data_IF_454005442704
#
_entry.id   IF_454005442704
#
_cell.length_a   1.000
_cell.length_b   1.000
_cell.length_c   1.000
_cell.angle_alpha   90.00
_cell.angle_beta   90.00
_cell.angle_gamma   90.00
#
_symmetry.space_group_name_H-M   'P 1'
#
loop_
_entity.id
_entity.type
_entity.pdbx_description
1 polymer ?
#
# COMPACT_ATOMS: atom_id res chain seq x y z
N UNK A 1 -18.34 4.28 9.49
CA UNK A 1 -17.05 4.40 8.43
C UNK A 1 -15.76 4.11 9.14
N UNK A 2 -15.68 4.81 11.00
CA UNK A 2 -14.35 3.84 11.30
C UNK A 2 -13.89 2.77 10.60
N UNK A 3 -14.54 1.32 10.92
CA UNK A 3 -14.08 0.39 10.73
C UNK A 3 -13.65 0.40 9.27
N UNK A 4 -14.28 0.85 8.23
CA UNK A 4 -14.34 0.41 6.44
C UNK A 4 -13.01 1.64 6.53
N UNK A 5 -12.65 2.49 7.01
CA UNK A 5 -11.61 3.66 6.88
C UNK A 5 -10.43 2.92 7.11
N UNK A 6 -10.04 2.07 8.21
CA UNK A 6 -9.47 1.68 8.78
C UNK A 6 -8.96 0.55 7.71
N UNK A 7 -9.93 -0.66 7.68
CA UNK A 7 -9.68 -1.86 6.90
C UNK A 7 -8.87 -1.03 5.45
N UNK A 8 -9.46 0.03 4.27
CA UNK A 8 -9.00 0.82 3.99
C UNK A 8 -7.80 1.07 3.51
N UNK A 9 -7.33 1.86 4.42
CA UNK A 9 -6.18 2.22 4.84
C UNK A 9 -4.90 1.08 5.10
N UNK A 10 -5.29 0.32 6.19
CA UNK A 10 -4.60 -1.19 6.46
C UNK A 10 -4.04 -1.81 4.76
N UNK A 11 -4.94 -1.93 4.27
CA UNK A 11 -5.32 -2.35 2.99
C UNK A 11 -4.51 -1.81 1.68
N UNK A 12 -4.62 -0.54 2.10
CA UNK A 12 -3.63 0.31 1.21
C UNK A 12 -2.21 0.13 1.59
N UNK A 13 -1.85 0.53 2.41
CA UNK A 13 -0.73 -0.01 3.36
C UNK A 13 0.16 -0.71 2.65
N UNK A 14 -0.75 -2.15 3.46
CA UNK A 14 -0.55 -3.75 2.52
C UNK A 14 -0.12 -3.70 1.13
N UNK A 15 -0.79 -3.43 0.15
CA UNK A 15 -0.84 -3.41 -0.47
C UNK A 15 0.42 -2.59 -1.89
N UNK A 16 0.49 -1.50 -1.05
CA UNK A 16 1.19 -0.26 -2.21
C UNK A 16 2.78 -1.21 -1.61
N UNK A 17 3.88 -1.11 -0.05
CA UNK A 17 4.45 -1.33 0.66
C UNK A 17 4.49 -3.11 -0.55
N UNK A 18 3.59 -3.77 -0.48
CA UNK A 18 3.71 -5.35 -0.98
C UNK A 18 4.02 -5.43 -2.24
N UNK A 19 3.03 -4.61 -3.08
CA UNK A 19 3.52 -4.28 -4.48
C UNK A 19 4.51 -3.80 -5.11
N UNK A 20 5.58 -2.73 -3.80
CA UNK A 20 6.47 -1.86 -4.12
C UNK A 20 7.62 -2.97 -3.64
N UNK A 21 7.34 -3.98 -3.21
CA UNK A 21 8.88 -4.44 -2.58
C UNK A 21 8.89 -6.30 -3.58
N UNK A 22 7.67 -6.27 -3.95
CA UNK A 22 7.88 -7.04 -5.30
C UNK A 22 8.60 -6.83 -6.67
N UNK A 23 8.23 -5.49 -6.86
CA UNK A 23 9.08 -4.84 -7.78
C UNK A 23 10.58 -4.78 -7.96
N UNK A 24 11.18 -4.70 -6.66
CA UNK A 24 12.59 -4.70 -6.26
C UNK A 24 13.30 -6.12 -6.60
N UNK A 25 12.58 -6.92 -6.57
CA UNK A 25 12.96 -8.85 -7.16
C UNK A 25 13.07 -8.40 -8.88
N UNK A 26 12.33 -7.46 -9.62
CA UNK A 26 12.19 -7.61 -11.20
C UNK A 26 13.48 -6.76 -11.65
N UNK A 27 13.48 -7.85 -12.83
CA UNK A 27 15.10 -6.91 -13.86
C UNK A 27 15.22 -6.26 -14.41
N UNK A 28 13.90 -5.85 -14.99
CA UNK A 28 13.26 -5.14 -15.65
C UNK A 28 13.79 -3.64 -15.65
N UNK A 29 14.22 -2.78 -16.67
CA UNK A 29 14.98 -1.85 -16.53
C UNK A 29 13.63 -0.70 -16.28
N UNK A 30 13.83 0.37 -14.86
CA UNK A 30 13.03 0.92 -14.30
C UNK A 30 11.94 -0.01 -13.23
N UNK A 31 12.39 -1.18 -13.17
CA UNK A 31 11.21 -1.92 -12.05
C UNK A 31 11.38 -1.48 -10.65
N UNK A 32 12.92 -1.19 -10.16
CA UNK A 32 13.56 -0.97 -9.08
C UNK A 32 12.86 0.55 -8.49
N UNK A 33 13.03 1.21 -9.42
CA UNK A 33 12.89 2.57 -9.63
C UNK A 33 11.23 3.04 -8.77
N UNK A 34 10.39 2.65 -9.43
CA UNK A 34 9.56 2.48 -9.60
C UNK A 34 8.59 1.81 -8.09
N UNK A 35 9.30 0.41 -7.55
CA UNK A 35 9.52 -0.30 -6.48
C UNK A 35 9.88 0.42 -5.17
N UNK A 36 10.97 1.68 -5.27
CA UNK A 36 10.91 2.40 -4.53
C UNK A 36 10.50 3.27 -4.08
N UNK A 37 9.79 3.86 -5.47
CA UNK A 37 8.65 5.21 -5.21
C UNK A 37 7.74 4.60 -4.57
N UNK A 38 6.67 3.30 -5.08
CA UNK A 38 5.88 2.54 -4.04
C UNK A 38 6.17 2.86 -2.55
N UNK A 39 7.23 1.79 -2.27
CA UNK A 39 7.75 1.85 -1.20
C UNK A 39 7.55 3.19 0.33
N UNK A 40 8.21 3.96 -0.77
CA UNK A 40 8.27 5.30 0.02
C UNK A 40 7.12 6.41 -0.19
N UNK A 41 6.04 5.89 -1.02
CA UNK A 41 4.56 6.51 -0.13
C UNK A 41 3.76 5.56 0.64
N UNK A 42 4.04 4.24 0.58
CA UNK A 42 3.54 3.60 1.77
C UNK A 42 3.77 3.64 2.95
N UNK A 43 5.51 3.68 3.13
CA UNK A 43 6.07 3.73 4.36
C UNK A 43 5.82 5.74 4.76
N UNK A 44 5.85 6.53 3.96
CA UNK A 44 5.18 7.90 4.11
C UNK A 44 4.08 7.91 4.44
N UNK A 45 3.03 7.37 3.79
CA UNK A 45 1.66 7.71 4.18
C UNK A 45 1.09 6.88 5.99
N UNK A 46 2.11 5.77 6.20
CA UNK A 46 1.94 4.52 7.19
C UNK A 46 1.91 5.81 8.60
N UNK A 47 2.89 7.27 8.10
CA UNK A 47 3.15 7.60 9.29
C UNK A 47 1.41 8.82 9.61
N UNK A 48 0.79 8.73 8.96
CA UNK A 48 -0.58 9.74 9.00
C UNK A 48 -1.59 8.73 9.35
N UNK A 49 -1.70 7.70 8.58
CA UNK A 49 -3.03 6.65 8.64
C UNK A 49 -2.85 5.88 9.68
N UNK A 50 -1.58 4.85 10.16
CA UNK A 50 -1.63 4.85 11.40
C UNK A 50 -2.22 5.64 12.50
N UNK A 51 -1.72 6.47 12.85
CA UNK A 51 -2.62 7.37 13.75
C UNK A 51 -3.90 7.76 13.46
N UNK A 52 -4.16 7.80 12.38
CA UNK A 52 -5.86 7.63 12.12
C UNK A 52 -6.51 6.89 12.32
N UNK A 53 -6.14 5.56 12.04
CA UNK A 53 -6.20 4.27 12.33
C UNK A 53 -6.78 3.73 13.67
N UNK A 54 -5.35 4.43 14.27
CA UNK A 54 -5.77 4.62 16.03
C UNK A 54 -7.03 5.76 16.73
N UNK A 55 -6.86 6.70 16.22
CA UNK A 55 -7.75 7.82 16.38
C UNK A 55 -9.05 7.46 16.20
N UNK A 56 -9.69 6.47 15.30
CA UNK A 56 -10.37 6.07 14.54
C UNK A 56 -11.09 4.39 15.84
N UNK A 57 -10.31 3.75 16.55
CA UNK A 57 -10.43 3.23 17.16
C UNK A 57 -10.23 2.90 18.74
N UNK A 58 -9.57 3.90 19.51
CA UNK A 58 -9.54 5.00 20.37
C UNK A 58 -10.30 5.47 20.68
N UNK A 59 -11.00 5.59 22.30
CA UNK A 59 -12.02 6.54 23.00
C UNK A 59 -11.29 7.83 22.54
N UNK A 60 -10.18 8.00 22.72
CA UNK A 60 -9.49 9.71 22.89
C UNK A 60 -9.78 10.24 21.29
N UNK A 61 -10.21 9.30 20.04
CA UNK A 61 -10.62 9.98 19.14
C UNK A 61 -9.54 10.83 18.00
N UNK A 62 -9.60 11.48 17.57
CA UNK A 62 -8.60 12.63 16.35
C UNK A 62 -7.79 13.72 17.37
N UNK A 63 -8.62 14.30 18.98
CA UNK A 63 -8.48 15.15 19.40
C UNK A 63 -7.01 14.66 20.66
N UNK A 64 -7.31 13.09 20.99
CA UNK A 64 -6.30 12.75 21.61
C UNK A 64 -4.56 12.34 20.59
N UNK A 65 -4.91 12.20 19.12
CA UNK A 65 -3.38 11.80 18.96
C UNK A 65 -3.31 12.98 17.82
N UNK A 66 -4.04 14.28 18.09
CA UNK A 66 -3.48 15.66 17.05
C UNK A 66 -1.60 15.75 16.92
N UNK A 67 -1.37 15.24 18.35
CA UNK A 67 0.45 15.44 18.23
C UNK A 67 0.75 14.56 16.85
N UNK A 68 0.66 13.01 17.08
CA UNK A 68 1.02 11.72 16.59
C UNK A 68 0.44 12.25 14.74
N UNK A 69 -0.79 12.76 14.76
CA UNK A 69 -1.43 13.03 13.04
C UNK A 69 -1.17 14.38 12.61
N UNK A 70 -0.15 15.71 13.62
CA UNK A 70 0.45 16.74 12.87
C UNK A 70 1.90 16.24 12.22
N UNK A 71 3.18 15.72 13.29
CA UNK A 71 4.12 15.28 12.57
C UNK A 71 4.05 14.18 11.78
N UNK A 72 3.00 13.03 11.64
CA UNK A 72 2.55 12.34 10.71
C UNK A 72 2.71 13.05 9.14
N UNK A 73 1.41 13.93 9.35
CA UNK A 73 1.18 14.86 8.29
C UNK A 73 2.76 15.62 7.33
N UNK A 74 3.71 15.71 8.59
CA UNK A 74 5.02 16.57 8.33
C UNK A 74 5.50 15.54 7.63
N UNK A 75 6.09 14.31 7.78
CA UNK A 75 6.73 12.99 7.40
C UNK A 75 5.58 13.00 5.81
N UNK A 76 4.59 12.99 5.80
CA UNK A 76 3.95 12.03 4.82
C UNK A 76 4.14 13.81 3.56
N UNK A 77 4.24 14.74 3.74
CA UNK A 77 4.64 15.84 2.97
C UNK A 77 6.11 15.74 2.27
N UNK A 78 7.13 15.60 3.17
CA UNK A 78 7.87 15.50 2.56
C UNK A 78 8.12 14.27 2.05
N UNK A 79 7.87 12.90 2.00
CA UNK A 79 8.03 11.53 1.34
C UNK A 79 6.99 11.94 0.03
N UNK A 80 6.20 12.65 -0.05
CA UNK A 80 5.03 12.86 -1.08
C UNK A 80 5.63 13.85 -1.85
N UNK A 81 6.78 14.32 -1.55
CA UNK A 81 7.45 14.96 -2.72
C UNK A 81 8.21 14.88 -2.96
N UNK A 82 9.62 13.63 -2.42
CA UNK A 82 9.91 12.57 -3.05
C UNK A 82 9.38 11.45 -4.04
N UNK A 83 8.13 11.27 -3.57
CA UNK A 83 7.30 10.68 -4.46
C UNK A 83 7.01 10.81 -5.60
N UNK A 84 7.02 12.33 -5.98
CA UNK A 84 7.09 13.08 -6.87
C UNK A 84 7.64 13.25 -8.15
N UNK A 85 9.18 13.44 -7.51
CA UNK A 85 10.54 13.53 -7.77
C UNK A 85 10.74 12.23 -8.50
N UNK A 86 10.76 11.06 -7.39
CA UNK A 86 10.65 9.58 -8.68
C UNK A 86 9.99 9.35 -9.50
N UNK A 87 8.68 9.88 -9.62
CA UNK A 87 7.45 9.57 -10.32
C UNK A 87 7.88 10.60 -11.49
N UNK A 88 8.74 11.33 -11.48
CA UNK A 88 9.43 12.36 -12.48
C UNK A 88 10.46 11.41 -13.13
N UNK A 89 11.21 10.88 -12.18
CA UNK A 89 12.47 9.86 -13.08
C UNK A 89 12.22 8.47 -13.55
N UNK A 90 10.92 8.73 -13.19
CA UNK A 90 10.26 7.11 -14.02
C UNK A 90 9.57 8.36 -15.36
N UNK A 91 8.66 9.23 -15.37
CA UNK A 91 8.27 9.56 -16.85
C UNK A 91 9.59 10.04 -17.48
N UNK A 92 11.18 10.38 -17.19
CA UNK A 92 11.79 10.72 -18.13
C UNK A 92 11.99 9.16 -18.91
N UNK A 93 12.48 7.97 -17.94
CA UNK A 93 12.98 6.87 -18.33
C UNK A 93 12.04 6.39 -19.17
N UNK A 94 10.18 6.55 -19.19
CA UNK A 94 9.53 6.10 -19.82
C UNK A 94 9.40 7.01 -21.68
N UNK A 95 9.52 8.01 -20.84
CA UNK A 95 9.48 8.76 -22.23
C UNK A 95 10.32 9.24 -23.35
N UNK A 96 11.44 8.71 -22.79
CA UNK A 96 12.98 9.27 -22.90
C UNK A 96 13.36 10.94 -22.51
N UNK A 97 12.73 11.55 -22.32
CA UNK A 97 12.74 12.62 -22.25
C UNK A 97 14.48 13.14 -21.40
N UNK A 98 15.39 13.93 -21.85
CA UNK A 98 16.92 14.59 -20.94
C UNK A 98 16.58 15.55 -21.09
N UNK A 99 15.85 16.59 -21.28
CA UNK A 99 15.52 17.84 -21.20
C UNK A 99 16.02 18.32 -19.26
N UNK A 100 16.96 19.58 -19.42
CA UNK A 100 17.35 19.35 -18.18
C UNK A 100 16.58 21.23 -17.42
N UNK A 101 15.80 21.43 -17.92
CA UNK A 101 15.27 22.60 -17.83
C UNK A 101 13.86 22.04 -16.71
N UNK A 102 13.01 21.17 -17.43
CA UNK A 102 12.60 20.60 -16.51
C UNK A 102 12.76 19.57 -14.96
N UNK A 103 13.99 18.81 -15.36
CA UNK A 103 14.98 18.65 -14.33
C UNK A 103 15.31 19.78 -12.89
N UNK A 104 15.57 20.65 -13.61
CA UNK A 104 16.08 22.14 -12.40
C UNK A 104 14.49 22.51 -11.73
N UNK A 105 13.51 22.76 -12.76
CA UNK A 105 12.50 23.06 -11.84
C UNK A 105 11.38 22.33 -11.21
N UNK A 106 12.24 21.03 -11.46
CA UNK A 106 11.08 19.73 -10.86
C UNK A 106 11.89 19.66 -9.18
N UNK A 107 13.65 20.06 -9.19
CA UNK A 107 14.41 20.26 -7.87
C UNK A 107 14.08 21.57 -7.35
N UNK A 108 13.79 22.44 -7.34
CA UNK A 108 13.92 24.10 -7.54
C UNK A 108 12.77 23.98 -6.90
N UNK A 109 11.36 23.45 -7.39
CA UNK A 109 9.65 23.24 -6.74
C UNK A 109 10.04 21.87 -5.46
N UNK A 110 10.57 20.86 -5.46
CA UNK A 110 10.57 20.25 -4.61
C UNK A 110 11.55 20.15 -3.00
N UNK A 111 12.83 21.31 -3.25
CA UNK A 111 13.46 22.06 -2.29
C UNK A 111 12.27 23.12 -1.69
N UNK A 112 12.32 24.07 -2.48
CA UNK A 112 11.13 25.40 -1.83
C UNK A 112 10.04 24.59 -1.30
N UNK A 113 9.50 23.42 -1.53
CA UNK A 113 8.58 23.05 -0.30
C UNK A 113 9.22 22.16 0.69
N UNK A 114 9.93 21.61 0.56
CA UNK A 114 10.75 20.82 1.57
C UNK A 114 11.13 22.00 2.91
N UNK A 115 11.86 23.25 2.15
CA UNK A 115 11.98 24.01 3.02
C UNK A 115 11.19 24.72 3.85
N UNK A 116 9.47 24.97 2.85
CA UNK A 116 8.52 25.69 3.89
C UNK A 116 7.90 24.23 4.35
N UNK A 117 8.19 23.00 4.65
CA UNK A 117 7.72 22.02 5.62
C UNK A 117 8.80 22.35 6.66
N UNK A 118 9.87 22.76 6.22
CA UNK A 118 11.18 22.64 7.69
C UNK A 118 10.93 23.89 8.38
N UNK A 119 9.74 24.52 7.80
CA UNK A 119 9.63 26.00 8.77
C UNK A 119 8.88 25.86 10.34
N UNK A 120 9.27 26.51 11.74
CA UNK A 120 8.47 26.66 12.70
C UNK A 120 7.44 26.93 12.47
N UNK A 121 6.94 27.73 11.27
CA UNK A 121 5.78 28.75 11.40
C UNK A 121 4.69 27.45 11.12
N UNK A 122 4.95 26.19 10.14
CA UNK A 122 3.50 25.52 10.22
C UNK A 122 3.46 24.66 11.76
N UNK A 123 3.66 25.41 13.04
CA UNK A 123 2.81 24.75 13.77
C UNK A 123 3.28 23.27 14.13
N UNK A 124 4.29 22.28 13.97
CA UNK A 124 4.04 20.49 13.77
C UNK A 124 4.01 20.36 15.79
N UNK A 125 3.36 19.47 15.81
CA UNK A 125 2.90 18.62 17.30
C UNK A 125 1.43 19.41 17.33
N UNK A 126 1.03 20.68 17.29
CA UNK A 126 -0.40 21.19 17.11
C UNK A 126 -1.24 20.59 16.05
N UNK A 127 -2.91 21.09 16.93
CA UNK A 127 -3.66 20.54 15.64
C UNK A 127 -5.22 22.19 16.44
N UNK A 128 -5.27 22.84 15.37
CA UNK A 128 -4.83 22.72 14.01
C UNK A 128 -3.10 23.34 13.67
N UNK A 129 -3.19 23.32 13.15
CA UNK A 129 -1.58 24.28 12.59
C UNK A 129 -1.90 24.95 11.58
N UNK A 130 -0.50 25.54 11.72
CA UNK A 130 -1.17 26.95 10.65
C UNK A 130 -1.66 26.78 9.57
N UNK A 131 -2.49 27.21 9.05
CA UNK A 131 -3.87 27.13 7.88
C UNK A 131 -2.61 27.60 7.22
N UNK A 132 -2.26 29.25 6.80
CA UNK A 132 -1.73 29.84 5.70
C UNK A 132 -0.25 28.83 5.59
N UNK A 133 0.79 28.80 6.34
CA UNK A 133 1.55 27.65 6.14
C UNK A 133 1.53 26.27 5.58
N UNK A 134 -0.25 25.33 5.67
CA UNK A 134 -0.44 24.71 5.12
C UNK A 134 -0.79 25.25 3.80
N UNK A 135 -0.73 26.04 3.42
CA UNK A 135 -1.30 26.12 1.92
C UNK A 135 0.15 26.67 1.58
N UNK A 136 0.89 27.65 1.99
CA UNK A 136 2.31 27.77 1.08
C UNK A 136 2.89 26.70 1.34
N UNK A 137 3.15 25.64 1.76
CA UNK A 137 3.85 24.62 1.66
C UNK A 137 3.44 23.15 0.32
N UNK A 138 1.71 23.86 -0.21
CA UNK A 138 1.09 23.24 -0.80
C UNK A 138 0.91 23.91 -2.20
N UNK A 139 1.77 25.20 -2.39
CA UNK A 139 1.61 25.81 -3.33
C UNK A 139 2.55 25.40 -4.61
N UNK A 140 4.03 25.03 -4.04
CA UNK A 140 4.95 24.33 -4.87
C UNK A 140 4.50 22.75 -5.43
N UNK A 141 4.01 22.46 -4.67
CA UNK A 141 3.66 21.15 -4.40
C UNK A 141 2.64 20.44 -5.68
N UNK A 142 1.74 21.59 -5.65
CA UNK A 142 0.04 21.75 -7.01
C UNK A 142 0.85 21.84 -8.14
N UNK A 143 2.02 22.95 -8.10
CA UNK A 143 2.63 23.13 -9.33
C UNK A 143 3.17 21.90 -9.90
N UNK A 144 4.30 21.29 -9.26
CA UNK A 144 4.87 20.12 -9.54
C UNK A 144 3.52 19.32 -10.23
N UNK A 145 2.86 18.82 -9.42
CA UNK A 145 1.65 18.12 -10.09
C UNK A 145 0.91 18.47 -11.19
N UNK A 146 0.99 19.59 -11.34
CA UNK A 146 0.29 20.14 -12.66
C UNK A 146 1.24 20.15 -13.77
N UNK A 147 2.46 20.32 -13.88
CA UNK A 147 3.34 19.92 -14.75
C UNK A 147 3.46 19.07 -14.83
N UNK A 148 3.65 17.66 -13.81
CA UNK A 148 3.68 15.87 -14.53
C UNK A 148 2.60 15.44 -14.40
N UNK A 149 1.46 16.22 -14.64
CA UNK A 149 0.19 15.91 -15.17
C UNK A 149 0.32 16.20 -16.71
N UNK A 150 0.55 17.48 -17.18
CA UNK A 150 0.53 18.05 -18.80
C UNK A 150 1.70 17.12 -19.29
N UNK A 151 2.73 16.82 -18.43
CA UNK A 151 4.10 15.97 -19.52
C UNK A 151 3.72 14.44 -19.71
N UNK A 152 2.60 13.88 -18.71
CA UNK A 152 2.34 12.49 -18.49
C UNK A 152 1.26 12.52 -19.67
N UNK A 153 0.41 13.57 -19.85
CA UNK A 153 -0.60 13.39 -20.84
C UNK A 153 0.12 13.59 -21.96
N UNK A 154 0.98 14.76 -22.18
CA UNK A 154 1.68 14.61 -23.52
C UNK A 154 2.33 13.47 -23.95
N UNK A 155 2.79 12.35 -23.11
CA UNK A 155 3.45 10.93 -23.32
C UNK A 155 2.61 9.94 -23.43
N UNK A 156 1.12 10.17 -23.09
CA UNK A 156 -0.04 9.00 -23.09
C UNK A 156 0.19 7.77 -24.10
N UNK A 157 0.88 7.96 -24.88
CA UNK A 157 0.71 7.05 -26.00
C UNK A 157 2.39 6.05 -25.17
N UNK A 158 2.60 6.28 -24.53
CA UNK A 158 4.14 5.31 -24.04
C UNK A 158 4.11 4.41 -23.27
N UNK A 159 4.13 3.20 -22.96
CA UNK A 159 3.82 2.09 -22.12
C UNK A 159 4.66 2.26 -21.22
N UNK A 160 3.47 2.08 -20.20
CA UNK A 160 3.55 2.82 -18.89
C UNK A 160 2.98 3.66 -18.46
N UNK A 161 3.06 5.10 -18.96
CA UNK A 161 2.49 6.55 -18.89
C UNK A 161 1.30 6.51 -19.51
N UNK A 162 0.37 5.46 -19.40
CA UNK A 162 -1.19 6.01 -20.81
C UNK A 162 -2.40 6.37 -19.69
N UNK A 163 -2.07 6.04 -18.34
CA UNK A 163 -3.23 6.26 -17.56
C UNK A 163 -2.58 7.10 -16.05
N UNK A 164 -1.06 7.33 -16.37
CA UNK A 164 -0.22 7.97 -15.40
C UNK A 164 -1.11 9.31 -15.09
N UNK A 165 -1.27 10.24 -16.04
CA UNK A 165 -1.33 11.82 -16.17
C UNK A 165 -3.13 11.58 -15.25
N UNK A 166 -3.60 10.69 -15.56
CA UNK A 166 -5.37 10.82 -15.13
C UNK A 166 -5.82 10.20 -13.72
N UNK A 167 -4.51 9.83 -13.14
CA UNK A 167 -4.33 8.98 -11.63
C UNK A 167 -3.89 9.82 -10.97
N UNK A 168 -2.74 10.59 -11.39
CA UNK A 168 -2.25 12.09 -10.82
C UNK A 168 -3.31 13.27 -11.09
N UNK A 169 -3.95 13.55 -11.62
CA UNK A 169 -5.68 14.65 -11.70
C UNK A 169 -5.84 14.47 -11.10
N UNK A 170 -6.89 13.17 -10.58
CA UNK A 170 -7.57 12.90 -10.41
C UNK A 170 -7.12 12.37 -8.42
N UNK A 171 -5.57 12.20 -8.37
CA UNK A 171 -5.08 12.58 -7.05
C UNK A 171 -5.47 13.72 -6.39
N UNK A 172 -5.03 14.91 -7.36
CA UNK A 172 -4.77 16.52 -7.14
C UNK A 172 -5.97 17.13 -6.93
N UNK A 173 -6.98 16.64 -7.70
CA UNK A 173 -8.82 17.09 -7.48
C UNK A 173 -9.32 16.63 -6.28
N UNK A 174 -8.90 15.74 -5.84
CA UNK A 174 -9.41 15.18 -4.44
C UNK A 174 -8.48 15.71 -3.25
N UNK A 175 -7.03 15.88 -3.42
CA UNK A 175 -6.36 16.34 -3.13
C UNK A 175 -6.52 18.29 -2.11
N UNK A 176 -6.95 18.93 -3.20
CA UNK A 176 -6.75 20.43 -3.33
C UNK A 176 -8.18 20.70 -1.90
N UNK A 177 -9.14 20.16 -2.62
CA UNK A 177 -9.94 20.08 -1.42
C UNK A 177 -10.15 20.12 -0.03
N UNK A 178 -9.65 18.95 0.24
CA UNK A 178 -9.15 18.83 1.70
C UNK A 178 -7.80 19.46 2.05
N UNK A 179 -6.82 19.95 1.20
CA UNK A 179 -6.08 21.02 2.23
C UNK A 179 -6.79 22.38 2.31
N UNK A 180 -7.66 22.72 1.45
CA UNK A 180 -8.21 24.03 1.57
C UNK A 180 -9.15 24.41 2.71
N UNK A 181 -10.17 23.23 2.90
CA UNK A 181 -11.22 22.82 3.68
C UNK A 181 -11.75 21.54 4.72
N UNK A 182 -10.95 20.62 4.78
CA UNK A 182 -10.94 19.80 5.89
C UNK A 182 -11.27 20.63 7.53
N UNK A 183 -10.92 21.42 7.53
CA UNK A 183 -10.35 22.23 9.09
C UNK A 183 -12.08 22.62 9.38
N UNK A 184 -12.63 23.21 7.91
CA UNK A 184 -14.02 24.05 8.38
C UNK A 184 -15.08 22.67 7.77
N UNK A 185 -15.18 21.87 7.04
CA UNK A 185 -16.28 20.82 6.53
C UNK A 185 -15.45 19.81 6.40
N UNK A 186 -15.72 18.73 7.67
CA UNK A 186 -15.39 17.47 7.99
C UNK A 186 -15.24 16.26 6.95
N UNK A 187 -16.50 16.53 6.65
CA UNK A 187 -17.23 15.97 5.32
C UNK A 187 -15.95 16.22 4.20
N UNK A 188 -15.63 16.65 4.06
CA UNK A 188 -14.15 16.83 2.73
C UNK A 188 -13.30 16.13 2.95
N UNK A 189 -13.22 15.51 4.17
CA UNK A 189 -11.94 14.70 4.48
C UNK A 189 -12.32 13.75 4.08
N UNK A 190 -13.47 13.08 4.11
CA UNK A 190 -13.89 12.04 2.91
C UNK A 190 -12.89 11.65 1.36
N UNK A 191 -12.61 12.76 0.77
CA UNK A 191 -12.18 12.70 -0.11
C UNK A 191 -10.44 12.08 -0.20
N UNK A 192 -10.42 11.53 1.23
CA UNK A 192 -8.86 11.25 1.35
C UNK A 192 -8.92 9.62 1.01
N UNK A 193 -9.75 9.37 1.08
CA UNK A 193 -10.01 7.61 0.28
C UNK A 193 -9.53 7.52 -0.82
N UNK A 194 -10.88 8.68 -2.08
CA UNK A 194 -10.78 8.47 -3.67
C UNK A 194 -8.98 8.83 -4.05
N UNK A 195 -8.49 9.71 -2.87
CA UNK A 195 -7.06 10.08 -3.56
C UNK A 195 -6.52 9.07 -3.15
N UNK A 196 -6.23 8.30 -2.08
CA UNK A 196 -5.53 7.29 -1.67
C UNK A 196 -5.66 6.02 -2.63
N UNK A 197 -7.41 5.93 -3.01
CA UNK A 197 -7.70 4.52 -3.97
C UNK A 197 -6.51 5.12 -5.50
N UNK A 198 -6.28 6.90 -5.73
CA UNK A 198 -6.21 6.78 -7.12
C UNK A 198 -4.49 6.60 -6.73
N UNK A 199 -3.64 6.44 -5.79
CA UNK A 199 -2.22 6.27 -5.71
C UNK A 199 -2.14 4.81 -5.45
N UNK A 200 -2.53 4.45 -4.95
CA UNK A 200 -3.00 2.60 -5.30
C UNK A 200 -2.83 1.98 -6.62
N UNK A 201 -3.32 3.08 -7.55
CA UNK A 201 -4.08 2.67 -9.04
C UNK A 201 -2.32 2.77 -9.82
N UNK A 202 -2.06 3.39 -9.06
CA UNK A 202 -0.43 4.19 -9.88
C UNK A 202 0.08 2.87 -9.32
N UNK A 203 0.53 2.83 -8.62
CA UNK A 203 1.34 1.47 -7.82
C UNK A 203 0.52 0.27 -8.61
N UNK A 204 -0.71 -0.29 -8.59
CA UNK A 204 -1.01 -1.21 -9.02
C UNK A 204 -0.89 -1.52 -11.15
N UNK A 205 -0.81 0.05 -11.69
CA UNK A 205 -0.56 -0.05 -13.06
C UNK A 205 0.67 -0.08 -13.27
N UNK A 206 1.89 0.12 -12.54
CA UNK A 206 3.10 0.13 -12.49
C UNK A 206 3.57 -1.35 -12.54
N UNK A 207 2.73 -1.83 -11.39
CA UNK A 207 2.95 -3.36 -11.27
C UNK A 207 2.75 -4.40 -12.39
N UNK A 208 1.51 -4.04 -12.62
CA UNK A 208 1.18 -4.77 -14.16
C UNK A 208 2.21 -4.28 -15.65
N UNK A 209 2.79 -3.11 -15.52
CA UNK A 209 3.25 -2.82 -16.30
C UNK A 209 4.98 -3.93 -16.14
N UNK A 210 5.19 -3.86 -15.27
CA UNK A 210 6.86 -4.78 -15.21
C UNK A 210 6.59 -5.91 -14.62
N UNK A 211 5.15 -6.66 -14.51
CA UNK A 211 5.49 -7.83 -14.30
C UNK A 211 4.19 -8.18 -14.87
N UNK A 212 3.75 -8.85 -16.29
CA UNK A 212 2.98 -9.23 -17.30
C UNK A 212 2.86 -10.58 -16.86
N UNK A 213 3.82 -11.38 -17.22
CA UNK A 213 2.90 -12.92 -17.44
C UNK A 213 3.17 -13.36 -15.58
N UNK A 214 2.50 -14.38 -15.36
CA UNK A 214 2.45 -15.06 -14.36
C UNK A 214 3.10 -16.03 -14.56
N UNK A 215 4.76 -16.23 -14.04
CA UNK A 215 5.24 -17.54 -14.06
C UNK A 215 5.94 -18.23 -12.38
N UNK A 216 6.22 -19.02 -12.77
CA UNK A 216 6.82 -19.53 -11.35
C UNK A 216 7.57 -18.99 -10.50
N UNK A 217 8.37 -17.85 -10.89
CA UNK A 217 8.82 -16.89 -9.80
C UNK A 217 7.61 -15.93 -9.48
N UNK A 218 6.48 -15.56 -9.74
CA UNK A 218 5.44 -14.82 -9.01
C UNK A 218 5.21 -15.40 -7.79
N UNK A 219 4.79 -16.35 -8.33
CA UNK A 219 4.70 -17.67 -7.09
C UNK A 219 5.74 -17.73 -5.89
N UNK A 220 7.26 -17.70 -6.10
CA UNK A 220 7.88 -17.77 -5.62
C UNK A 220 8.24 -15.76 -4.48
N UNK A 221 7.90 -14.63 -5.75
CA UNK A 221 8.31 -13.71 -5.36
C UNK A 221 6.89 -13.80 -4.35
N UNK A 222 5.89 -14.26 -4.27
CA UNK A 222 4.45 -14.24 -3.38
C UNK A 222 4.94 -14.29 -2.02
N UNK A 223 5.85 -15.56 -2.44
CA UNK A 223 6.17 -16.14 -0.88
C UNK A 223 6.94 -15.23 -0.12
N UNK A 224 8.25 -14.61 -0.70
CA UNK A 224 9.51 -13.75 -0.36
C UNK A 224 8.66 -12.34 0.32
N UNK A 225 7.62 -12.01 -0.68
CA UNK A 225 7.03 -10.88 0.07
C UNK A 225 6.46 -11.51 1.53
N UNK A 226 5.53 -12.11 1.51
CA UNK A 226 4.74 -12.21 2.86
C UNK A 226 5.96 -13.06 4.16
N UNK A 227 7.11 -13.45 3.15
CA UNK A 227 8.11 -13.08 4.67
C UNK A 227 8.85 -12.23 5.41
N UNK A 228 8.53 -11.35 4.24
CA UNK A 228 9.14 -9.75 4.88
C UNK A 228 7.71 -8.96 5.76
N UNK A 229 6.58 -9.16 4.78
CA UNK A 229 5.42 -8.94 5.92
C UNK A 229 5.09 -9.13 6.89
N UNK A 230 5.63 -10.74 7.33
CA UNK A 230 4.86 -11.49 8.36
C UNK A 230 6.19 -10.98 9.46
N UNK A 231 7.04 -10.47 8.86
CA UNK A 231 8.35 -10.44 9.89
C UNK A 231 8.33 -8.78 10.58
N UNK A 232 7.81 -8.08 9.57
CA UNK A 232 7.50 -6.89 9.77
C UNK A 232 6.61 -6.75 10.66
N UNK A 233 5.25 -7.62 10.53
CA UNK A 233 3.83 -7.53 11.21
C UNK A 233 3.94 -8.01 12.43
N UNK A 234 5.20 -9.40 12.99
CA UNK A 234 5.86 -9.38 13.73
C UNK A 234 6.42 -8.48 14.73
N UNK A 235 7.52 -7.36 14.05
CA UNK A 235 7.99 -6.44 14.72
C UNK A 235 6.82 -5.31 14.99
N UNK A 236 6.04 -4.83 14.35
CA UNK A 236 4.74 -3.86 14.40
C UNK A 236 4.15 -4.33 16.23
N UNK A 237 3.28 -5.51 16.39
CA UNK A 237 3.18 -5.95 16.98
C UNK A 237 3.58 -5.81 18.40
N UNK A 238 5.43 -6.04 18.46
CA UNK A 238 5.71 -6.05 19.83
C UNK A 238 6.54 -4.65 19.77
N UNK A 239 6.58 -3.66 19.14
CA UNK A 239 6.79 -2.44 19.47
C UNK A 239 5.53 -2.14 19.86
N UNK A 240 4.20 -2.39 18.75
CA UNK A 240 3.06 -1.32 19.48
C UNK A 240 2.62 -1.74 20.75
N UNK A 241 2.61 -3.16 21.24
CA UNK A 241 1.77 -3.73 21.82
C UNK A 241 2.77 -2.96 23.50
N UNK A 242 4.05 -2.99 23.54
CA UNK A 242 5.32 -2.45 24.01
C UNK A 242 4.74 -0.83 24.13
N UNK A 243 3.85 0.27 23.51
CA UNK A 243 4.28 1.59 23.58
C UNK A 243 2.96 1.18 24.43
N UNK A 244 2.27 0.74 23.82
CA UNK A 244 0.69 0.97 24.78
C UNK A 244 0.53 0.32 26.42
N UNK A 245 1.77 -0.38 27.03
CA UNK A 245 1.83 -1.37 28.00
C UNK A 245 0.75 -2.80 27.90
N UNK A 246 0.28 -2.78 26.69
CA UNK A 246 -0.62 -4.06 26.90
C UNK A 246 -0.10 -5.22 27.06
N UNK A 247 -0.35 -6.27 27.81
CA UNK A 247 0.19 -7.43 27.84
C UNK A 247 -0.72 -8.60 27.51
N UNK A 248 -1.70 -8.23 27.07
CA UNK A 248 -3.32 -9.33 27.29
C UNK A 248 -2.91 -10.31 25.80
N UNK A 249 -3.52 -11.18 25.72
CA UNK A 249 -3.17 -11.93 24.11
C UNK A 249 -4.09 -11.37 23.21
N UNK A 250 -3.54 -10.56 22.42
CA UNK A 250 -4.48 -9.73 21.30
C UNK A 250 -4.37 -10.50 19.83
N UNK A 251 -5.31 -9.91 19.11
CA UNK A 251 -5.55 -10.28 17.48
C UNK A 251 -4.05 -10.12 16.60
N UNK A 252 -3.34 -9.23 17.01
CA UNK A 252 -2.12 -8.44 16.80
C UNK A 252 -0.76 -9.61 16.62
N UNK A 253 -0.87 -10.51 17.56
CA UNK A 253 -0.03 -11.81 18.28
C UNK A 253 -0.03 -12.47 16.56
N UNK A 254 -1.20 -12.87 16.49
CA UNK A 254 -1.57 -14.03 15.58
C UNK A 254 -1.15 -13.53 14.39
N UNK A 255 -0.67 -12.14 13.49
CA UNK A 255 -0.06 -11.64 12.10
C UNK A 255 1.01 -12.23 11.70
N UNK A 256 1.92 -12.50 12.75
CA UNK A 256 3.18 -12.83 12.58
C UNK A 256 3.00 -14.52 12.26
N UNK A 257 2.37 -15.50 12.64
CA UNK A 257 2.56 -16.68 12.19
C UNK A 257 1.49 -17.01 10.98
N UNK A 258 0.22 -16.23 10.97
CA UNK A 258 -0.33 -16.60 9.99
C UNK A 258 0.03 -15.93 8.69
N UNK A 259 0.73 -14.87 8.64
CA UNK A 259 1.41 -14.16 7.38
C UNK A 259 2.46 -15.43 7.62
N UNK A 260 3.70 -15.55 8.24
CA UNK A 260 4.39 -16.61 7.88
C UNK A 260 3.92 -17.99 7.23
N UNK A 261 3.10 -18.62 7.79
CA UNK A 261 2.18 -20.16 7.39
C UNK A 261 1.57 -20.07 6.00
N UNK A 262 0.69 -19.16 5.29
CA UNK A 262 -0.46 -18.87 4.96
C UNK A 262 -0.05 -18.03 3.46
N UNK A 263 0.61 -17.34 3.81
CA UNK A 263 1.43 -16.35 3.01
C UNK A 263 2.72 -16.63 2.55
N UNK A 264 3.70 -17.39 3.68
CA UNK A 264 5.10 -17.46 3.02
C UNK A 264 5.29 -19.11 2.77
N UNK A 265 4.83 -19.87 4.06
CA UNK A 265 5.04 -21.34 4.27
C UNK A 265 4.52 -21.93 2.17
N UNK A 266 2.80 -21.97 2.27
CA UNK A 266 2.34 -22.35 1.64
C UNK A 266 2.45 -22.15 0.39
N UNK A 267 2.97 -20.75 0.14
CA UNK A 267 3.13 -20.26 -0.99
C UNK A 267 4.68 -20.85 -1.88
N UNK A 268 5.32 -20.96 -0.59
CA UNK A 268 6.65 -21.72 -0.77
C UNK A 268 6.86 -22.91 -1.46
N UNK A 269 5.96 -23.79 -0.83
CA UNK A 269 5.35 -25.10 -1.09
C UNK A 269 4.55 -25.06 -2.60
N UNK A 270 3.65 -24.36 -2.93
CA UNK A 270 3.38 -24.39 -4.33
C UNK A 270 4.13 -23.96 -5.12
N UNK A 271 5.34 -23.06 -5.29
CA UNK A 271 6.53 -23.03 -5.79
C UNK A 271 7.39 -24.54 -5.87
N UNK A 272 6.95 -25.12 -4.73
CA UNK A 272 8.15 -26.37 -5.04
C UNK A 272 7.65 -27.12 -5.52
N UNK A 273 6.35 -27.53 -5.49
CA UNK A 273 5.39 -28.59 -6.20
C UNK A 273 5.36 -28.33 -7.70
N UNK A 274 5.27 -27.22 -8.70
CA UNK A 274 5.12 -26.45 -9.51
C UNK A 274 6.17 -26.27 -10.52
N UNK A 275 7.81 -26.28 -9.88
CA UNK A 275 8.60 -26.13 -10.21
C UNK A 275 9.17 -26.27 -11.56
N UNK A 276 8.63 -27.62 -11.45
CA UNK A 276 8.46 -28.36 -13.19
C UNK A 276 8.14 -27.97 -14.21
N UNK A 277 6.82 -27.12 -13.70
CA UNK A 277 5.89 -26.97 -14.64
C UNK A 277 5.91 -25.47 -15.61
N UNK A 278 5.95 -25.88 -16.80
CA UNK A 278 6.11 -24.93 -17.99
C UNK A 278 5.01 -23.28 -17.74
N UNK A 279 5.32 -22.38 -18.67
CA UNK A 279 4.87 -20.94 -18.42
C UNK A 279 3.36 -21.04 -18.51
N UNK A 280 2.69 -21.93 -19.44
CA UNK A 280 1.52 -22.23 -19.65
C UNK A 280 0.85 -23.09 -18.58
N UNK A 281 1.38 -24.12 -17.81
CA UNK A 281 0.59 -24.91 -16.79
C UNK A 281 0.66 -23.87 -15.67
N UNK A 282 1.63 -23.04 -15.55
CA UNK A 282 1.82 -22.33 -14.49
C UNK A 282 0.64 -21.12 -14.88
N UNK A 283 0.39 -20.45 -16.02
CA UNK A 283 -0.92 -19.63 -15.94
C UNK A 283 -2.07 -20.46 -15.63
N UNK A 284 -2.12 -21.29 -15.56
CA UNK A 284 -3.65 -21.95 -15.21
C UNK A 284 -3.80 -22.16 -13.64
N UNK A 285 -2.82 -21.47 -12.94
CA UNK A 285 -2.97 -21.49 -11.22
C UNK A 285 -3.17 -20.23 -11.26
N UNK A 286 -3.12 -18.89 -12.19
CA UNK A 286 -2.88 -17.65 -12.08
C UNK A 286 -4.15 -17.24 -11.03
N UNK A 287 -5.67 -17.82 -11.54
CA UNK A 287 -6.66 -16.91 -11.10
C UNK A 287 -6.88 -17.26 -9.60
N UNK A 288 -7.14 -19.11 -9.22
CA UNK A 288 -6.89 -19.52 -7.99
C UNK A 288 -6.09 -19.19 -6.83
N UNK A 289 -4.48 -18.81 -7.53
CA UNK A 289 -3.52 -18.50 -6.26
C UNK A 289 -4.01 -16.74 -6.17
N UNK A 290 -4.00 -15.93 -7.02
CA UNK A 290 -4.67 -14.54 -6.58
C UNK A 290 -6.25 -14.39 -6.06
N UNK A 291 -6.91 -15.48 -6.36
CA UNK A 291 -8.25 -15.92 -4.93
C UNK A 291 -7.82 -15.81 -3.53
N UNK A 292 -7.01 -16.91 -3.50
CA UNK A 292 -6.18 -17.33 -1.97
C UNK A 292 -5.25 -16.12 -1.59
N UNK A 293 -4.90 -15.27 -2.16
CA UNK A 293 -4.09 -14.51 -1.96
C UNK A 293 -4.67 -13.02 -1.57
N UNK A 294 -5.68 -12.55 -2.35
CA UNK A 294 -6.72 -11.82 -1.67
C UNK A 294 -7.40 -12.16 -0.33
N UNK A 295 -8.11 -13.26 -0.67
CA UNK A 295 -8.41 -13.45 1.18
C UNK A 295 -7.82 -13.66 2.01
N UNK A 296 -6.48 -13.96 1.27
CA UNK A 296 -5.48 -13.95 3.00
C UNK A 296 -5.21 -12.47 3.18
N UNK A 297 -4.87 -11.91 2.37
CA UNK A 297 -4.56 -10.44 2.63
C UNK A 297 -6.11 -9.41 3.39
N UNK A 298 -7.08 -9.86 3.07
CA UNK A 298 -8.03 -9.41 3.93
C UNK A 298 -8.50 -9.72 5.19
N UNK A 299 -7.88 -10.93 5.27
CA UNK A 299 -8.12 -11.68 6.75
C UNK A 299 -7.30 -11.09 7.76
N UNK A 300 -5.80 -10.93 6.91
CA UNK A 300 -4.64 -10.15 7.91
C UNK A 300 -4.71 -9.22 8.46
N UNK A 301 -5.47 -7.94 6.51
CA UNK A 301 -5.85 -6.79 7.09
C UNK A 301 -6.55 -6.83 8.39
N UNK A 302 -7.44 -7.84 8.27
CA UNK A 302 -8.80 -7.05 9.55
C UNK A 302 -8.37 -7.99 10.73
N UNK A 303 -7.17 -9.15 10.82
CA UNK A 303 -6.53 -8.85 12.52
C UNK A 303 -5.92 -8.28 12.74
N UNK A 304 -5.07 -7.36 11.73
CA UNK A 304 -4.46 -6.28 11.95
C UNK A 304 -5.55 -4.78 12.65
N UNK A 305 -6.30 -4.53 12.15
CA UNK A 305 -7.70 -3.90 12.51
C UNK A 305 -7.96 -4.40 13.84
N UNK A 306 -8.02 -5.82 14.09
CA UNK A 306 -8.71 -6.15 15.18
C UNK A 306 -7.95 -6.07 16.32
N UNK A 307 -6.47 -6.52 15.97
CA UNK A 307 -5.46 -6.66 17.01
C UNK A 307 -5.35 -5.02 17.53
N UNK A 308 -5.16 -3.78 16.39
CA UNK A 308 -4.59 -2.69 17.24
C UNK A 308 -5.90 -2.06 18.02
N UNK A 309 -7.14 -2.19 17.31
CA UNK A 309 -8.15 -2.15 18.52
C UNK A 309 -8.15 -2.52 19.68
N UNK A 310 -8.15 -4.00 19.75
CA UNK A 310 -7.90 -4.44 21.27
C UNK A 310 -7.07 -3.94 21.91
N UNK A 311 -5.53 -3.08 21.39
CA UNK A 311 -4.41 -2.53 22.22
C UNK A 311 -5.15 -1.35 22.80
N UNK A 312 -5.95 0.13 22.05
CA UNK A 312 -6.45 1.29 21.61
C UNK A 312 -7.94 1.91 22.35
N UNK A 313 -8.66 0.48 22.06
CA UNK A 313 -9.73 0.67 23.15
C UNK A 313 -10.18 1.18 24.51
N UNK A 314 -8.95 0.80 24.83
CA UNK A 314 -9.01 0.69 26.92
C UNK A 314 -10.28 0.30 27.22
N UNK A 315 -10.39 -0.77 26.70
CA UNK A 315 -11.62 -2.00 27.37
C UNK A 315 -13.11 -1.72 26.94
N UNK A 316 -13.43 -0.42 26.14
CA UNK A 316 -14.69 0.44 25.14
C UNK A 316 -14.65 -0.18 24.35
N UNK A 317 -16.35 -0.28 23.83
CA UNK A 317 -17.10 -0.73 23.05
C UNK A 317 -16.82 0.55 21.75
N UNK A 318 -15.72 0.86 21.03
CA UNK A 318 -15.85 1.71 19.75
C UNK A 318 -16.29 1.32 18.81
N UNK A 319 -16.27 0.21 18.06
CA UNK A 319 -16.61 0.03 17.01
C UNK A 319 -17.47 -1.52 17.26
N UNK A 320 -18.48 -1.42 16.07
CA UNK A 320 -19.28 -2.93 15.71
C UNK A 320 -19.13 -3.91 15.55
N UNK A 321 -18.66 -4.97 16.30
CA UNK A 321 -17.98 -5.84 16.18
C UNK A 321 -18.46 -7.24 15.22
N UNK A 322 -19.88 -7.27 15.16
CA UNK A 322 -20.35 -7.85 14.15
C UNK A 322 -20.37 -7.54 12.70
N UNK A 323 -20.03 -6.16 12.39
CA UNK A 323 -19.61 -5.98 11.32
C UNK A 323 -18.03 -6.71 10.69
N UNK A 324 -17.00 -6.60 12.06
CA UNK A 324 -16.07 -6.89 11.88
C UNK A 324 -16.05 -8.58 11.73
N UNK A 325 -16.70 -9.15 11.89
CA UNK A 325 -16.71 -10.31 12.10
C UNK A 325 -17.45 -11.09 10.86
N UNK A 326 -18.12 -10.64 10.02
CA UNK A 326 -18.54 -10.69 8.67
C UNK A 326 -17.42 -10.91 7.77
N UNK A 327 -16.91 -9.41 8.06
CA UNK A 327 -15.66 -9.39 7.34
C UNK A 327 -14.68 -10.64 6.96
N UNK A 328 -14.74 -10.94 8.68
CA UNK A 328 -13.75 -11.61 8.81
C UNK A 328 -13.88 -13.01 8.14
N UNK A 329 -15.33 -13.82 7.91
CA UNK A 329 -16.03 -14.63 7.47
C UNK A 329 -15.93 -14.61 5.75
N UNK A 330 -15.84 -13.47 5.45
CA UNK A 330 -15.97 -13.43 3.71
C UNK A 330 -14.07 -13.72 3.48
N UNK A 331 -13.09 -13.07 4.42
CA UNK A 331 -12.01 -13.36 3.78
C UNK A 331 -11.54 -15.25 3.90
N UNK A 332 -12.09 -15.69 5.27
CA UNK A 332 -11.69 -17.36 5.12
C UNK A 332 -12.65 -18.13 3.86
N UNK A 333 -13.66 -17.84 3.56
CA UNK A 333 -14.58 -18.37 2.84
C UNK A 333 -13.93 -18.09 1.56
N UNK A 334 -12.86 -16.56 0.81
CA UNK A 334 -12.35 -16.59 -0.21
C UNK A 334 -10.91 -17.42 0.03
N UNK A 335 -10.21 -17.28 1.13
CA UNK A 335 -8.88 -18.23 1.35
C UNK A 335 -9.23 -19.77 0.82
N UNK A 336 -10.52 -20.47 1.43
CA UNK A 336 -11.17 -21.73 1.38
C UNK A 336 -11.10 -22.26 -0.40
N UNK A 337 -11.85 -21.17 -1.07
CA UNK A 337 -12.09 -21.46 -1.99
C UNK A 337 -10.78 -21.02 -2.87
N UNK A 338 -9.69 -20.26 -2.75
CA UNK A 338 -8.68 -20.21 -3.76
C UNK A 338 -7.73 -21.60 -3.13
N UNK A 339 -7.60 -21.79 -2.03
CA UNK A 339 -6.74 -22.78 -1.68
C UNK A 339 -7.15 -23.99 -2.30
N UNK A 340 -8.39 -24.55 -2.07
CA UNK A 340 -8.83 -25.65 -2.77
C UNK A 340 -9.05 -25.94 -4.09
N UNK A 341 -9.44 -24.47 -4.65
CA UNK A 341 -8.66 -24.39 -6.08
C UNK A 341 -7.81 -24.74 -6.77
N UNK A 342 -6.83 -24.47 -6.01
CA UNK A 342 -5.10 -24.08 -6.45
C UNK A 342 -4.71 -25.59 -6.45
N UNK A 343 -5.03 -26.41 -5.65
CA UNK A 343 -4.60 -27.91 -5.14
C UNK A 343 -5.63 -28.58 -5.83
N UNK A 344 -6.67 -28.44 -6.37
CA UNK A 344 -7.47 -29.11 -7.05
C UNK A 344 -6.89 -29.14 -8.84
N UNK A 345 -6.79 -28.17 -8.90
CA UNK A 345 -5.92 -27.67 -10.69
C UNK A 345 -4.59 -28.18 -10.47
N UNK A 346 -3.98 -28.47 -9.38
CA UNK A 346 -2.62 -28.98 -9.50
C UNK A 346 -2.66 -30.27 -9.17
N UNK A 347 -3.90 -31.41 -8.56
CA UNK A 347 -3.99 -32.49 -8.48
C UNK A 347 -4.47 -32.84 -9.93
N UNK A 348 -5.64 -32.00 -11.10
CA UNK A 348 -5.72 -32.32 -12.13
C UNK A 348 -4.64 -32.57 -13.23
N UNK A 349 -3.55 -31.69 -13.19
CA UNK A 349 -2.56 -31.17 -13.71
C UNK A 349 -1.53 -32.55 -13.40
N UNK A 350 -1.33 -33.12 -12.69
CA UNK A 350 -0.47 -34.17 -11.91
C UNK A 350 -1.19 -35.63 -12.79
N UNK A 351 -2.30 -35.76 -12.32
CA UNK A 351 -3.16 -36.75 -12.97
C UNK A 351 -2.73 -36.98 -14.34
N UNK A 352 -2.73 -36.07 -15.15
CA UNK A 352 -3.08 -36.19 -16.75
C UNK A 352 -1.75 -36.11 -17.02
N UNK A 353 -0.49 -35.70 -16.36
CA UNK A 353 0.55 -36.18 -16.96
C UNK A 353 0.65 -37.65 -17.58
N UNK A 354 1.65 -38.06 -18.79
CA UNK A 354 2.00 -39.45 -18.71
C UNK A 354 2.99 -39.86 -17.98
N UNK A 355 2.51 -40.40 -16.87
CA UNK A 355 3.97 -41.12 -16.30
C UNK A 355 4.96 -41.94 -17.14
N UNK A 356 6.53 -40.67 -17.23
CA UNK A 356 7.47 -41.17 -18.21
C UNK A 356 7.60 -42.25 -17.38
N UNK A 357 7.40 -44.04 -18.17
CA UNK A 357 7.74 -45.14 -17.97
C UNK A 357 9.31 -44.70 -17.02
N UNK A 358 9.77 -44.94 -16.49
CA UNK A 358 10.47 -45.23 -15.64
C UNK A 358 10.87 -46.49 -15.97
N UNK A 359 11.95 -46.41 -17.56
CA UNK A 359 12.45 -47.50 -18.17
C UNK A 359 14.01 -47.56 -17.28
N UNK A 360 14.26 -48.69 -16.11
CA UNK A 360 15.35 -49.10 -15.76
C UNK A 360 16.18 -47.83 -15.46
#
# INVERSE_FOLDING_TARGET
MAIFESIFDILYLSLVIGLGSRLLLEKKKGAKLFGSMAILLGLGDAFHLIPRIISHLSPLGFEGHSFALSWGQFVTSITMTFFYVFYYYFYRNQSGDRDNTKRIIVYVLAALRIGLVLLPQNGWGNVPGNYLFGIYRNIPFAILGALLIFWSYKERNKEGLNHMWLLILLSFLFYIPVVLWSEQFPLIGALMMPKTAAYLMIVVLGYKYFVGEFKGSNILGIAFLNSIMGLTGGAFYREFSKFYNYTEPSHLGKVHVHTLVLGFAVMLIIYLITKSYDNETIGKLKKPIYIYVSGFTLSVVNIMVIGIYEVVSMGQETINRPVIDGISGIGHIIIAVGLVWTIAKIYEIEKNQPKEVAIN
#
